data_IF_263519600673
#
_entry.id   IF_263519600673
#
_cell.length_a   1.000
_cell.length_b   1.000
_cell.length_c   1.000
_cell.angle_alpha   90.00
_cell.angle_beta   90.00
_cell.angle_gamma   90.00
#
_symmetry.space_group_name_H-M   'P 1'
#
loop_
_entity.id
_entity.type
_entity.pdbx_description
1 polymer ?
#
# COMPACT_ATOMS: atom_id res chain seq x y z
N UNK A 1 -0.62 -15.03 20.53
CA UNK A 1 -0.34 -14.70 19.14
C UNK A 1 -0.13 -12.92 19.49
N UNK A 2 0.83 -11.96 18.47
CA UNK A 2 1.11 -10.64 18.69
C UNK A 2 0.21 -9.82 17.95
N UNK A 3 -0.74 -9.00 18.93
CA UNK A 3 -1.96 -7.81 18.39
C UNK A 3 -0.95 -6.76 17.29
N UNK A 4 -1.72 -6.57 16.12
CA UNK A 4 -1.36 -4.99 15.42
C UNK A 4 -2.42 -4.63 15.04
N UNK A 5 -2.25 -3.42 15.01
CA UNK A 5 -3.98 -2.16 14.12
C UNK A 5 -3.75 -3.07 12.91
N UNK A 6 -3.00 -3.21 11.74
CA UNK A 6 -2.96 -3.31 10.41
C UNK A 6 -1.95 -3.86 10.08
N UNK A 7 -2.11 -5.37 9.06
CA UNK A 7 -1.16 -6.00 8.12
C UNK A 7 -1.56 -5.16 6.89
N UNK A 8 -0.28 -4.52 6.09
CA UNK A 8 -0.99 -4.63 4.47
C UNK A 8 -0.04 -5.47 3.66
N UNK A 9 -0.50 -5.49 2.71
CA UNK A 9 0.30 -6.44 1.72
C UNK A 9 -0.07 -6.27 0.05
N UNK A 10 1.47 -5.96 -0.47
CA UNK A 10 1.03 -5.93 -1.86
C UNK A 10 1.05 -6.71 -2.82
N UNK A 11 -0.60 -6.83 -3.37
CA UNK A 11 -0.49 -8.03 -4.39
C UNK A 11 -0.03 -7.69 -5.61
N UNK A 12 0.19 -6.16 -6.14
CA UNK A 12 1.04 -6.05 -6.82
C UNK A 12 1.56 -4.54 -6.66
N UNK A 13 3.16 -4.55 -7.07
CA UNK A 13 3.98 -3.01 -6.48
C UNK A 13 4.42 -2.73 -8.46
N UNK A 14 3.41 -3.19 -9.06
CA UNK A 14 3.07 -2.27 -10.93
C UNK A 14 1.66 -1.54 -10.59
N UNK A 15 1.67 -0.58 -11.26
CA UNK A 15 0.29 0.19 -10.77
C UNK A 15 0.28 0.91 -12.33
N UNK A 16 -0.83 1.23 -13.13
CA UNK A 16 -1.26 2.20 -13.96
C UNK A 16 -1.68 3.69 -13.84
N UNK A 17 -1.37 3.86 -12.72
CA UNK A 17 -1.57 5.58 -12.29
C UNK A 17 -0.61 6.32 -12.17
N UNK A 18 0.12 7.36 -12.44
CA UNK A 18 1.26 8.28 -12.66
C UNK A 18 0.93 8.96 -11.72
N UNK A 19 0.53 8.97 -10.41
CA UNK A 19 0.53 9.83 -8.79
C UNK A 19 1.24 10.17 -8.56
N UNK A 20 1.69 11.70 -8.75
CA UNK A 20 2.60 12.45 -8.33
C UNK A 20 3.36 12.28 -6.76
N UNK A 21 3.46 11.90 -5.69
CA UNK A 21 3.68 11.31 -5.23
C UNK A 21 3.12 10.00 -4.06
N UNK A 22 2.87 9.36 -5.07
CA UNK A 22 2.29 7.78 -4.10
C UNK A 22 3.73 7.83 -2.96
N UNK A 23 2.95 7.14 -2.31
CA UNK A 23 3.62 6.53 -0.85
C UNK A 23 4.26 5.11 -0.74
N UNK A 24 3.43 4.00 -2.14
CA UNK A 24 4.34 3.49 -2.19
C UNK A 24 5.20 2.80 -3.64
N UNK A 25 5.53 4.34 -4.10
CA UNK A 25 6.28 4.53 -5.42
C UNK A 25 5.58 3.92 -6.40
N UNK A 26 4.97 3.06 -6.78
CA UNK A 26 4.14 2.80 -7.77
C UNK A 26 4.04 3.81 -8.93
N UNK A 27 4.08 4.96 -9.06
CA UNK A 27 3.88 5.77 -9.75
C UNK A 27 5.22 6.13 -10.82
N UNK A 28 6.28 5.36 -10.33
CA UNK A 28 7.26 5.04 -10.96
C UNK A 28 7.51 3.78 -12.13
N UNK A 29 6.47 3.29 -12.30
CA UNK A 29 6.30 2.13 -12.76
C UNK A 29 7.49 1.29 -13.19
N UNK A 30 8.18 0.75 -11.62
CA UNK A 30 9.08 -0.17 -11.83
C UNK A 30 8.88 -1.40 -10.85
N UNK A 31 7.43 -1.04 -10.42
CA UNK A 31 7.41 -2.88 -9.58
C UNK A 31 7.12 -4.31 -10.22
N UNK A 32 6.40 -5.19 -10.12
CA UNK A 32 6.48 -5.98 -10.71
C UNK A 32 5.32 -6.61 -10.33
N UNK A 33 4.52 -8.08 -10.77
CA UNK A 33 3.35 -8.17 -9.96
C UNK A 33 3.79 -9.69 -9.06
N UNK A 34 3.26 -9.83 -8.06
CA UNK A 34 3.62 -10.64 -6.72
C UNK A 34 2.92 -11.94 -7.42
N UNK A 35 3.66 -13.18 -7.40
CA UNK A 35 2.74 -14.61 -7.39
C UNK A 35 2.59 -14.58 -6.09
N UNK A 36 1.40 -15.72 -6.32
CA UNK A 36 0.91 -16.59 -5.30
C UNK A 36 2.07 -17.26 -4.38
N UNK A 37 2.66 -17.87 -4.98
CA UNK A 37 4.44 -18.48 -3.90
C UNK A 37 5.07 -17.18 -3.24
N UNK A 38 4.78 -15.92 -3.78
CA UNK A 38 5.58 -15.09 -3.20
C UNK A 38 4.55 -15.11 -2.12
N UNK A 39 3.33 -14.60 -2.01
CA UNK A 39 2.16 -14.04 -1.11
C UNK A 39 2.39 -14.77 -0.38
N UNK A 40 2.25 -16.44 -0.55
CA UNK A 40 2.57 -17.25 0.36
C UNK A 40 3.63 -18.02 1.38
N UNK A 41 4.62 -17.34 0.77
CA UNK A 41 6.38 -17.41 1.43
C UNK A 41 5.66 -15.95 2.35
N UNK A 42 5.06 -15.20 2.00
CA UNK A 42 5.12 -14.03 3.24
C UNK A 42 3.81 -14.00 4.50
N UNK A 43 2.85 -14.89 3.87
CA UNK A 43 1.85 -15.18 5.40
C UNK A 43 2.48 -16.32 5.81
N UNK A 44 3.10 -17.69 4.97
CA UNK A 44 3.42 -18.55 5.86
C UNK A 44 4.67 -18.20 7.09
N UNK A 45 5.01 -17.28 7.06
CA UNK A 45 6.15 -16.53 8.00
C UNK A 45 5.72 -15.79 8.83
N UNK A 46 4.52 -15.92 8.89
CA UNK A 46 3.78 -14.42 9.94
C UNK A 46 2.40 -15.35 10.63
N UNK A 47 1.64 -16.30 9.74
CA UNK A 47 0.42 -17.17 10.56
C UNK A 47 0.43 -17.88 11.39
N UNK A 48 -0.26 -17.85 12.15
CA UNK A 48 -0.38 -18.33 13.62
C UNK A 48 0.97 -17.59 15.03
N UNK A 49 1.47 -16.40 14.46
CA UNK A 49 2.22 -15.73 15.30
C UNK A 49 1.63 -14.69 15.14
N UNK A 50 1.14 -13.90 14.35
CA UNK A 50 0.44 -12.49 14.19
C UNK A 50 -0.78 -12.72 14.66
N UNK A 51 -1.88 -12.00 15.21
CA UNK A 51 -3.08 -11.20 15.32
C UNK A 51 -3.75 -10.21 14.85
N UNK A 52 -3.10 -9.81 13.12
CA UNK A 52 -3.85 -8.62 13.20
C UNK A 52 -4.81 -8.06 13.08
N UNK A 53 -5.38 -7.19 13.54
CA UNK A 53 -7.16 -6.52 13.33
C UNK A 53 -7.43 -6.22 12.39
N UNK A 54 -6.75 -6.05 11.54
CA UNK A 54 -6.94 -6.07 9.98
C UNK A 54 -6.03 -6.36 9.19
N UNK A 55 -6.12 -7.12 7.83
CA UNK A 55 -5.56 -7.26 6.98
C UNK A 55 -5.83 -6.91 5.68
N UNK A 56 -5.03 -6.14 5.14
CA UNK A 56 -5.43 -5.41 3.84
C UNK A 56 -4.50 -5.35 2.68
N UNK A 57 -5.21 -5.80 1.70
CA UNK A 57 -4.62 -6.36 0.24
C UNK A 57 -4.55 -5.23 -0.52
N UNK A 58 -3.82 -4.68 -1.24
CA UNK A 58 -3.43 -3.44 -1.90
C UNK A 58 -2.24 -3.89 -2.72
N UNK A 59 -1.67 -2.87 -3.38
CA UNK A 59 -0.86 -2.63 -4.27
C UNK A 59 -0.61 -1.56 -4.72
N UNK A 60 0.65 -1.09 -5.54
CA UNK A 60 0.15 -0.50 -6.54
C UNK A 60 -1.15 -0.40 -7.69
N UNK A 61 -1.62 -1.17 -8.64
CA UNK A 61 -2.76 -1.50 -8.62
C UNK A 61 -3.01 -3.05 -7.97
N UNK A 62 -3.53 -3.70 -7.04
CA UNK A 62 -3.80 -5.00 -7.07
C UNK A 62 -4.52 -5.91 -8.08
N UNK A 63 -5.36 -4.84 -9.12
CA UNK A 63 -6.31 -5.74 -10.01
C UNK A 63 -5.44 -5.86 -10.98
N UNK A 64 -4.14 -5.41 -11.09
CA UNK A 64 -2.98 -6.10 -12.36
C UNK A 64 -2.65 -7.90 -12.48
N UNK A 65 -2.73 -8.09 -10.99
CA UNK A 65 -2.45 -9.59 -10.88
C UNK A 65 -3.33 -10.38 -10.94
N UNK A 66 -3.27 -11.01 -12.04
CA UNK A 66 -3.87 -12.46 -12.44
C UNK A 66 -4.21 -13.46 -11.22
N UNK A 67 -3.27 -13.82 -10.07
CA UNK A 67 -3.38 -14.24 -8.67
C UNK A 67 -4.27 -13.68 -7.71
N UNK A 68 -5.27 -12.26 -7.98
CA UNK A 68 -5.42 -11.39 -6.63
C UNK A 68 -6.45 -12.15 -6.11
N UNK A 69 -7.33 -13.43 -6.76
CA UNK A 69 -8.71 -14.30 -6.18
C UNK A 69 -7.72 -14.93 -5.07
N UNK A 70 -6.33 -15.51 -5.56
CA UNK A 70 -5.82 -16.43 -4.70
C UNK A 70 -5.23 -16.02 -3.59
N UNK A 71 -4.58 -14.58 -3.79
CA UNK A 71 -3.93 -14.14 -2.69
C UNK A 71 -5.26 -13.79 -1.42
N UNK A 72 -6.44 -13.04 -1.94
CA UNK A 72 -7.15 -12.58 -0.85
C UNK A 72 -7.61 -14.09 -0.01
N UNK A 73 -7.98 -15.28 -1.03
CA UNK A 73 -8.49 -16.35 -0.31
C UNK A 73 -7.32 -17.00 0.48
N UNK A 74 -6.21 -16.89 0.49
CA UNK A 74 -5.02 -17.33 1.20
C UNK A 74 -4.66 -16.22 2.20
N UNK A 75 -4.84 -15.00 2.29
CA UNK A 75 -5.08 -14.12 2.61
C UNK A 75 -6.21 -13.92 4.33
N UNK A 76 -7.34 -14.65 4.00
CA UNK A 76 -8.24 -15.28 4.99
C UNK A 76 -7.79 -16.18 5.55
N UNK A 77 -7.61 -17.40 5.13
CA UNK A 77 -6.83 -18.59 6.00
C UNK A 77 -5.47 -18.27 6.31
N UNK A 78 -4.53 -17.16 6.14
CA UNK A 78 -3.38 -17.48 7.43
C UNK A 78 -4.02 -16.27 8.54
N UNK A 79 -4.66 -15.46 8.49
CA UNK A 79 -5.71 -14.08 9.04
C UNK A 79 -6.41 -14.87 9.17
N UNK A 80 -7.26 -15.88 9.77
CA UNK A 80 -8.92 -16.10 9.58
C UNK A 80 -9.34 -15.20 10.39
N UNK A 81 -9.41 -14.25 11.36
CA UNK A 81 -9.91 -13.52 12.39
C UNK A 81 -9.59 -11.95 12.43
N UNK A 82 -9.12 -11.69 11.13
CA UNK A 82 -8.66 -10.09 11.00
C UNK A 82 -9.85 -9.48 9.98
N UNK A 83 -10.19 -8.38 10.04
CA UNK A 83 -11.14 -7.44 9.62
C UNK A 83 -10.31 -7.65 7.84
N UNK A 84 -11.17 -7.96 6.73
CA UNK A 84 -10.52 -8.13 5.39
C UNK A 84 -10.73 -6.90 4.67
N UNK A 85 -9.98 -6.42 4.33
CA UNK A 85 -9.83 -4.90 3.56
C UNK A 85 -9.08 -4.83 1.91
N UNK A 86 -9.91 -5.09 1.02
CA UNK A 86 -9.50 -4.87 -0.66
C UNK A 86 -9.32 -3.23 -1.04
N UNK A 87 -8.01 -2.88 -1.51
CA UNK A 87 -8.03 -1.31 -1.74
C UNK A 87 -7.38 -1.26 -3.41
N UNK A 88 -7.82 -1.12 -4.12
CA UNK A 88 -7.78 -0.61 -5.56
C UNK A 88 -8.12 0.76 -6.08
N UNK A 89 -7.45 1.05 -7.08
CA UNK A 89 -7.98 2.25 -7.94
C UNK A 89 -9.23 1.59 -8.77
N UNK A 90 -9.64 0.85 -9.24
CA UNK A 90 -11.10 0.43 -9.81
C UNK A 90 -10.96 0.33 -11.40
N UNK A 91 -10.00 0.58 -11.66
CA UNK A 91 -9.96 -0.06 -13.27
C UNK A 91 -9.60 -0.90 -13.89
N UNK A 92 -9.40 -1.91 -13.14
CA UNK A 92 -9.32 -3.18 -14.13
C UNK A 92 -10.02 -4.11 -13.29
N UNK A 93 -11.36 -3.87 -12.54
CA UNK A 93 -12.36 -4.56 -12.01
C UNK A 93 -12.75 -6.00 -12.84
N UNK A 94 -13.48 -5.23 -14.10
CA UNK A 94 -13.49 -6.34 -15.32
C UNK A 94 -12.86 -7.07 -15.53
N UNK A 95 -11.68 -7.34 -15.07
CA UNK A 95 -10.60 -8.59 -15.54
C UNK A 95 -10.86 -9.20 -14.41
N UNK A 96 -11.50 -9.09 -13.17
CA UNK A 96 -11.81 -9.65 -11.85
C UNK A 96 -13.25 -9.80 -12.02
N UNK A 97 -14.04 -11.25 -12.75
CA UNK A 97 -15.86 -10.91 -12.41
C UNK A 97 -16.37 -11.78 -11.20
N UNK A 98 -15.37 -12.91 -10.71
CA UNK A 98 -15.80 -13.42 -9.71
C UNK A 98 -14.89 -12.79 -8.01
N UNK A 99 -14.46 -11.30 -8.34
CA UNK A 99 -14.25 -10.87 -7.45
C UNK A 99 -15.60 -10.25 -6.38
N UNK A 100 -16.29 -9.82 -6.62
CA UNK A 100 -17.76 -9.35 -5.69
C UNK A 100 -17.53 -10.88 -4.88
N UNK A 101 -18.34 -11.74 -5.49
CA UNK A 101 -17.81 -13.32 -4.80
C UNK A 101 -16.60 -13.36 -3.35
N UNK A 102 -16.28 -13.50 -4.32
CA UNK A 102 -14.44 -14.00 -3.25
C UNK A 102 -14.35 -13.13 -1.98
N UNK A 103 -14.97 -11.85 -2.36
CA UNK A 103 -14.83 -10.75 -1.45
C UNK A 103 -15.46 -11.09 -0.17
N UNK A 104 -16.70 -11.41 -0.61
CA UNK A 104 -17.80 -11.83 0.35
C UNK A 104 -17.84 -13.08 1.02
N UNK A 105 -17.05 -13.84 0.24
CA UNK A 105 -17.05 -15.24 0.90
C UNK A 105 -15.55 -15.28 1.79
N UNK A 106 -15.09 -14.33 1.62
CA UNK A 106 -13.50 -13.92 2.58
C UNK A 106 -13.78 -13.02 3.09
N UNK A 107 -15.25 -12.23 3.36
CA UNK A 107 -15.57 -11.44 4.49
C UNK A 107 -14.64 -9.83 4.40
N UNK A 108 -14.06 -10.02 3.22
CA UNK A 108 -13.41 -8.41 3.04
C UNK A 108 -14.25 -7.13 2.61
N UNK A 109 -13.98 -6.34 2.45
CA UNK A 109 -15.03 -4.94 2.39
C UNK A 109 -13.79 -4.73 1.10
N UNK A 110 -14.65 -3.64 0.56
CA UNK A 110 -13.52 -3.43 -0.71
C UNK A 110 -13.62 -1.43 -0.48
N UNK A 111 -12.60 -1.12 -0.75
CA UNK A 111 -12.75 0.54 -0.94
C UNK A 111 -12.05 1.03 -2.36
N UNK A 112 -12.32 1.34 -3.42
CA UNK A 112 -12.06 2.52 -4.29
C UNK A 112 -11.67 3.69 -4.43
N UNK A 113 -10.48 3.65 -4.49
CA UNK A 113 -9.43 4.58 -4.27
C UNK A 113 -9.86 6.12 -5.42
N UNK A 114 -10.40 7.26 -5.63
CA UNK A 114 -10.73 8.12 -6.41
C UNK A 114 -9.32 9.61 -6.17
N UNK A 115 -8.06 8.99 -6.99
CA UNK A 115 -6.49 9.61 -6.86
C UNK A 115 -7.12 11.10 -7.72
N UNK A 116 -8.02 11.12 -8.33
CA UNK A 116 -7.73 13.01 -9.23
C UNK A 116 -9.39 13.26 -9.56
N UNK A 117 -9.28 14.70 -9.79
CA UNK A 117 -10.31 15.41 -10.01
C UNK A 117 -9.89 16.11 -11.78
N UNK A 118 -9.41 15.59 -12.56
CA UNK A 118 -9.41 16.18 -13.66
C UNK A 118 -10.32 15.58 -14.54
N UNK A 119 -10.55 16.58 -15.51
CA UNK A 119 -11.88 16.12 -16.63
C UNK A 119 -11.81 14.88 -17.10
N UNK A 120 -10.53 14.36 -17.78
CA UNK A 120 -10.46 13.26 -18.17
C UNK A 120 -10.57 11.53 -17.35
N UNK A 121 -9.31 11.94 -16.31
CA UNK A 121 -9.85 10.73 -15.18
C UNK A 121 -11.04 10.64 -14.51
N UNK A 122 -11.90 11.66 -14.38
CA UNK A 122 -13.54 12.00 -13.73
C UNK A 122 -14.07 10.77 -14.90
N UNK A 123 -14.16 11.34 -16.03
CA UNK A 123 -15.08 10.26 -17.15
C UNK A 123 -14.71 9.28 -16.89
N UNK A 124 -13.48 8.73 -17.37
CA UNK A 124 -13.25 7.33 -16.87
C UNK A 124 -13.53 6.35 -15.29
N UNK A 125 -13.55 7.88 -14.38
CA UNK A 125 -13.79 6.98 -13.24
C UNK A 125 -15.38 7.02 -12.64
N UNK A 126 -15.78 7.62 -14.05
CA UNK A 126 -17.59 7.46 -14.05
C UNK A 126 -18.21 6.26 -14.38
N UNK A 127 -17.13 5.46 -15.09
CA UNK A 127 -17.67 3.84 -15.73
C UNK A 127 -17.26 3.30 -14.59
N UNK A 128 -16.35 3.50 -13.93
CA UNK A 128 -16.02 2.47 -12.30
C UNK A 128 -17.04 2.57 -11.80
N UNK A 129 -17.45 4.19 -11.46
CA UNK A 129 -18.64 4.44 -10.78
C UNK A 129 -19.75 3.29 -10.85
N UNK A 130 -20.19 3.42 -11.90
CA UNK A 130 -21.57 2.73 -12.84
C UNK A 130 -21.16 0.82 -12.06
N UNK A 131 -20.24 0.52 -12.83
CA UNK A 131 -19.62 -0.55 -12.82
C UNK A 131 -20.07 -0.95 -11.17
N UNK A 132 -19.32 -0.35 -10.17
CA UNK A 132 -19.54 -0.75 -8.46
C UNK A 132 -20.86 -1.03 -8.60
N UNK A 133 -21.81 -0.18 -8.76
CA UNK A 133 -23.58 0.34 -8.25
C UNK A 133 -23.68 -1.01 -9.15
N UNK A 134 -23.47 -1.68 -10.21
CA UNK A 134 -24.05 -2.96 -11.09
C UNK A 134 -23.44 -4.01 -9.75
N UNK A 135 -22.34 -3.87 -9.48
CA UNK A 135 -21.93 -5.11 -8.32
C UNK A 135 -22.32 -5.10 -6.83
N UNK A 136 -22.83 -3.71 -6.46
CA UNK A 136 -23.66 -4.07 -5.28
C UNK A 136 -25.28 -3.65 -6.03
N UNK A 137 -26.01 -3.84 -7.03
CA UNK A 137 -27.06 -4.66 -6.88
C UNK A 137 -27.05 -5.70 -7.22
N UNK A 138 -26.14 -6.48 -7.55
CA UNK A 138 -25.92 -7.88 -7.81
C UNK A 138 -25.58 -8.56 -6.63
N UNK A 139 -25.25 -8.07 -5.89
CA UNK A 139 -24.20 -8.62 -4.91
C UNK A 139 -24.44 -7.80 -3.39
N UNK A 140 -25.50 -7.91 -2.94
CA UNK A 140 -26.21 -6.71 -1.40
C UNK A 140 -25.19 -6.93 -0.69
N UNK A 141 -24.46 -7.73 -0.10
CA UNK A 141 -23.92 -7.92 0.79
C UNK A 141 -22.15 -7.56 0.73
N UNK A 142 -22.09 -7.28 -0.40
CA UNK A 142 -20.58 -6.28 -0.82
C UNK A 142 -20.53 -5.43 -0.28
N UNK A 143 -19.92 -4.60 0.79
CA UNK A 143 -18.97 -4.05 1.56
C UNK A 143 -18.63 -2.94 0.20
N UNK A 144 -18.64 -1.49 -0.67
CA UNK A 144 -18.27 -0.72 -1.26
C UNK A 144 -18.05 0.40 -0.20
N UNK A 145 -17.10 0.78 -0.39
CA UNK A 145 -16.72 2.32 -0.12
C UNK A 145 -15.68 2.98 -1.29
N UNK A 146 -16.32 4.32 -1.57
CA UNK A 146 -15.13 5.16 -2.87
C UNK A 146 -14.63 6.18 -1.82
N UNK A 147 -13.49 5.99 -1.54
CA UNK A 147 -12.60 6.78 -0.92
C UNK A 147 -12.00 8.36 -1.92
N UNK A 148 -12.04 9.60 -1.22
CA UNK A 148 -11.82 10.39 -1.75
C UNK A 148 -9.84 10.90 -2.27
N UNK A 149 -9.18 9.77 -2.08
CA UNK A 149 -7.59 9.87 -1.85
C UNK A 149 -6.70 10.52 -2.37
N UNK A 150 -7.27 11.35 -3.22
CA UNK A 150 -6.88 12.78 -3.57
C UNK A 150 -6.57 14.04 -2.60
N UNK A 151 -7.58 14.23 -2.11
CA UNK A 151 -7.94 15.22 -0.33
C UNK A 151 -6.89 14.65 0.75
N UNK A 152 -6.36 13.69 0.29
CA UNK A 152 -5.74 12.68 1.53
C UNK A 152 -4.21 12.95 1.53
N UNK A 153 -3.61 13.38 -0.16
CA UNK A 153 -2.07 13.36 -0.24
C UNK A 153 -1.42 14.07 0.18
N UNK A 154 -0.44 14.02 0.32
CA UNK A 154 1.09 14.24 0.76
C UNK A 154 2.51 14.35 -0.41
N UNK A 155 2.87 15.39 0.14
CA UNK A 155 4.30 14.94 -0.58
C UNK A 155 4.97 14.35 0.33
N UNK A 156 5.50 13.51 -0.46
CA UNK A 156 6.27 11.88 0.01
C UNK A 156 8.14 12.54 -0.20
N UNK A 157 8.36 12.88 -1.23
CA UNK A 157 9.13 13.70 -1.43
C UNK A 157 9.57 15.01 -2.23
N UNK A 158 10.97 15.53 -2.00
CA UNK A 158 10.73 16.78 -2.99
C UNK A 158 11.41 16.42 -4.16
N UNK A 159 11.17 17.36 -5.13
CA UNK A 159 11.52 17.06 -6.69
C UNK A 159 12.47 18.24 -6.66
N UNK A 160 14.01 17.73 -6.95
CA UNK A 160 15.22 18.78 -7.03
C UNK A 160 15.93 18.03 -8.51
N UNK A 161 15.77 18.97 -9.13
CA UNK A 161 16.53 18.76 -10.27
C UNK A 161 16.12 17.38 -11.18
N UNK A 162 14.67 17.49 -11.01
CA UNK A 162 14.21 16.21 -11.44
C UNK A 162 14.17 14.83 -11.07
N UNK A 163 15.05 14.84 -10.18
CA UNK A 163 14.67 13.49 -8.92
C UNK A 163 14.10 14.07 -7.44
N UNK A 164 13.59 12.70 -7.33
CA UNK A 164 12.74 12.36 -5.89
C UNK A 164 14.07 12.66 -4.58
N UNK A 165 13.86 13.96 -3.38
CA UNK A 165 14.97 13.62 -2.49
C UNK A 165 14.12 13.76 -1.62
N UNK A 166 14.69 13.33 -0.64
CA UNK A 166 13.91 12.91 0.82
C UNK A 166 13.89 14.45 1.37
N UNK A 167 13.16 14.18 2.67
CA UNK A 167 13.37 15.66 3.56
C UNK A 167 13.80 15.31 3.93
N UNK A 168 14.79 16.62 5.05
CA UNK A 168 15.38 16.51 6.18
C UNK A 168 14.95 17.38 7.61
N UNK A 169 14.50 16.44 8.37
CA UNK A 169 13.14 17.04 9.50
C UNK A 169 13.34 16.21 10.67
N UNK A 170 12.39 16.90 11.74
CA UNK A 170 12.68 16.31 13.14
C UNK A 170 11.52 14.31 13.04
N UNK A 171 11.95 13.86 12.87
CA UNK A 171 11.74 12.37 13.22
C UNK A 171 10.13 12.08 14.12
N UNK A 172 10.38 13.05 15.16
CA UNK A 172 8.75 13.00 15.87
C UNK A 172 7.79 13.80 15.34
N UNK A 173 8.29 14.68 14.77
CA UNK A 173 7.46 16.06 14.38
C UNK A 173 6.99 15.48 12.81
N UNK A 174 7.39 14.62 12.42
CA UNK A 174 7.15 14.03 10.77
C UNK A 174 6.21 12.55 11.10
N UNK A 175 6.57 12.11 12.26
CA UNK A 175 5.94 10.65 12.42
C UNK A 175 4.39 10.98 13.40
N UNK A 176 4.59 12.35 14.09
CA UNK A 176 3.19 13.21 14.46
C UNK A 176 2.19 12.80 13.18
N UNK A 177 2.70 13.68 12.60
CA UNK A 177 1.91 14.03 11.46
C UNK A 177 1.14 12.65 10.48
N UNK A 178 2.11 11.61 10.22
CA UNK A 178 1.88 10.70 9.63
C UNK A 178 0.44 10.27 9.48
N UNK A 179 0.01 9.54 8.41
CA UNK A 179 -1.16 9.01 7.94
C UNK A 179 -0.88 7.44 8.06
N UNK A 180 0.49 7.01 7.63
CA UNK A 180 1.06 5.71 7.56
C UNK A 180 1.75 4.77 8.45
N UNK A 181 1.88 6.04 9.79
CA UNK A 181 2.41 5.42 10.58
C UNK A 181 2.09 4.08 11.35
N UNK A 182 0.69 3.49 11.05
CA UNK A 182 -0.22 2.01 11.29
C UNK A 182 -0.45 1.42 10.20
N UNK A 183 0.68 1.60 9.15
CA UNK A 183 0.65 0.78 7.50
C UNK A 183 1.96 0.07 7.67
N UNK A 184 1.39 -1.21 8.69
CA UNK A 184 2.60 -1.83 8.51
C UNK A 184 2.83 -2.58 7.77
N UNK A 185 3.99 -3.26 6.52
CA UNK A 185 3.59 -3.67 5.63
C UNK A 185 4.23 -4.92 5.86
N UNK A 186 3.47 -6.42 5.09
CA UNK A 186 4.35 -7.60 4.79
C UNK A 186 5.16 -7.49 4.02
N UNK A 187 5.93 -7.65 3.65
CA UNK A 187 7.15 -7.65 2.36
C UNK A 187 8.70 -8.09 2.29
N UNK A 188 8.62 -9.46 1.46
CA UNK A 188 9.86 -9.84 1.76
C UNK A 188 10.36 -10.20 3.19
N UNK A 189 9.09 -11.30 3.03
CA UNK A 189 9.25 -12.05 4.74
C UNK A 189 8.79 -11.43 5.32
N UNK A 190 9.38 -9.53 5.69
CA UNK A 190 9.71 -8.88 6.62
C UNK A 190 8.46 -7.86 7.36
N UNK A 191 8.68 -7.90 8.66
CA UNK A 191 7.83 -6.38 8.67
C UNK A 191 8.25 -5.34 8.80
N UNK A 192 7.83 -4.31 7.61
CA UNK A 192 8.15 -2.67 7.25
C UNK A 192 7.15 -1.73 8.08
N UNK A 193 8.38 -0.70 8.88
CA UNK A 193 7.21 -0.04 9.42
C UNK A 193 6.12 0.71 8.31
N UNK A 194 6.27 1.37 7.57
CA UNK A 194 5.66 2.10 6.32
C UNK A 194 5.97 1.83 4.91
N UNK A 195 4.55 1.64 3.86
CA UNK A 195 5.03 1.49 2.81
C UNK A 195 6.25 2.23 2.06
N UNK A 196 6.73 3.78 2.46
CA UNK A 196 7.75 4.22 1.99
C UNK A 196 9.30 3.60 2.40
N UNK A 197 9.03 3.08 3.51
CA UNK A 197 10.45 2.31 3.15
C UNK A 197 10.49 0.97 3.11
N UNK A 198 9.48 0.04 2.50
CA UNK A 198 9.20 -1.20 2.44
C UNK A 198 9.74 -1.28 0.44
N UNK A 199 9.02 0.27 -0.51
CA UNK A 199 9.29 -0.11 -1.27
C UNK A 199 10.39 0.96 -2.26
N UNK A 200 10.73 1.65 -1.35
CA UNK A 200 12.13 2.52 -1.52
C UNK A 200 13.25 2.29 -2.38
N UNK A 201 13.44 0.62 -2.41
CA UNK A 201 14.32 -0.06 -3.27
C UNK A 201 13.52 0.16 -4.64
N UNK A 202 12.66 0.07 -5.13
CA UNK A 202 11.82 -0.04 -6.03
C UNK A 202 12.50 1.19 -7.14
N UNK A 203 12.06 2.49 -6.17
CA UNK A 203 12.38 3.50 -7.01
C UNK A 203 13.41 4.04 -6.84
N UNK A 204 14.71 3.55 -5.52
CA UNK A 204 16.00 3.82 -6.13
C UNK A 204 16.75 3.16 -7.46
N UNK A 205 16.22 1.76 -7.76
CA UNK A 205 16.61 0.93 -8.43
C UNK A 205 16.12 1.76 -10.15
N UNK A 206 14.88 1.89 -9.96
CA UNK A 206 14.46 2.56 -11.52
C UNK A 206 15.07 4.12 -11.63
N UNK A 207 15.42 4.69 -10.31
CA UNK A 207 16.11 6.05 -11.19
C UNK A 207 17.32 5.64 -10.84
N UNK A 208 18.24 5.07 -10.74
CA UNK A 208 19.94 5.05 -10.12
C UNK A 208 20.27 5.58 -9.14
N UNK A 209 19.14 5.55 -8.21
CA UNK A 209 19.76 6.63 -7.07
C UNK A 209 20.30 5.46 -5.54
N UNK A 210 20.63 4.20 -5.95
CA UNK A 210 21.93 3.45 -5.64
C UNK A 210 22.68 4.23 -4.22
N UNK A 211 23.56 4.97 -5.04
CA UNK A 211 24.43 5.76 -4.40
C UNK A 211 24.49 7.41 -4.45
N UNK A 212 22.74 7.63 -4.32
CA UNK A 212 22.65 9.07 -4.03
C UNK A 212 22.83 9.06 -2.07
N UNK A 213 23.96 9.93 -1.71
CA UNK A 213 23.75 9.82 -0.05
C UNK A 213 22.86 10.04 0.74
N UNK A 214 22.04 11.21 -0.11
CA UNK A 214 20.83 11.82 0.84
C UNK A 214 19.72 10.47 0.96
N UNK A 215 19.32 9.60 0.46
CA UNK A 215 18.55 8.38 0.54
C UNK A 215 19.35 7.10 1.74
N UNK A 216 20.22 7.79 1.88
CA UNK A 216 21.33 6.65 3.49
C UNK A 216 20.95 5.73 3.88
N UNK A 217 20.20 6.86 5.19
CA UNK A 217 19.16 6.63 5.81
C UNK A 217 18.13 5.67 5.84
N UNK A 218 17.56 5.85 4.48
CA UNK A 218 16.65 4.63 3.84
C UNK A 218 17.00 3.24 3.52
N UNK A 219 18.35 2.96 2.95
CA UNK A 219 18.76 2.05 3.03
C UNK A 219 19.56 0.88 4.02
N UNK A 220 19.72 1.80 5.03
CA UNK A 220 20.49 1.75 6.44
C UNK A 220 18.94 0.89 6.88
N UNK A 221 18.18 0.96 6.61
CA UNK A 221 16.79 0.46 7.76
C UNK A 221 17.17 -0.98 7.53
N UNK A 222 16.12 -1.88 9.03
CA UNK A 222 16.89 -2.87 9.17
C UNK A 222 14.93 -3.45 9.08
N UNK A 223 14.21 -4.05 8.12
CA UNK A 223 12.96 -4.65 8.44
C UNK A 223 12.81 -5.62 9.49
N UNK A 224 11.90 -6.12 10.25
CA UNK A 224 12.04 -7.26 11.38
C UNK A 224 11.74 -8.88 10.58
N UNK A 225 12.48 -9.15 11.10
CA UNK A 225 12.64 -10.69 10.34
C UNK A 225 11.67 -11.68 10.87
N UNK A 226 11.23 -13.15 10.53
CA UNK A 226 10.34 -13.75 10.71
C UNK A 226 11.40 -14.96 11.89
N UNK A 227 12.21 -14.31 11.95
CA UNK A 227 13.54 -15.10 12.69
C UNK A 227 13.51 -14.10 14.34
N UNK A 228 13.39 -13.11 14.29
CA UNK A 228 12.93 -12.20 15.82
C UNK A 228 12.21 -12.61 16.66
N UNK A 229 12.59 -12.67 18.01
CA UNK A 229 11.98 -13.14 19.12
C UNK A 229 10.58 -12.22 19.23
N UNK A 230 9.42 -12.71 19.86
CA UNK A 230 8.25 -12.05 19.86
C UNK A 230 8.36 -10.55 21.01
N UNK A 231 9.84 -10.81 22.10
CA UNK A 231 9.83 -9.30 22.51
C UNK A 231 10.57 -8.40 21.44
N UNK A 232 11.18 -8.54 20.16
CA UNK A 232 11.84 -7.77 19.19
C UNK A 232 10.55 -7.50 18.70
N UNK A 233 9.72 -8.03 18.06
CA UNK A 233 8.27 -8.26 17.50
C UNK A 233 7.68 -7.18 17.92
N UNK A 234 7.24 -7.41 19.34
CA UNK A 234 6.48 -6.10 20.07
C UNK A 234 7.45 -4.95 20.53
N UNK A 235 8.49 -4.38 19.92
CA UNK A 235 9.32 -3.89 20.51
C UNK A 235 9.61 -2.93 19.15
N UNK A 236 9.33 -3.86 18.26
CA UNK A 236 9.16 -3.31 16.66
C UNK A 236 7.64 -2.68 16.41
N UNK A 237 6.85 -3.01 16.71
CA UNK A 237 5.48 -2.63 16.35
C UNK A 237 5.25 -1.75 17.70
N UNK A 238 5.56 -1.28 18.67
CA UNK A 238 5.17 -0.64 20.12
C UNK A 238 6.13 1.08 18.96
N UNK A 239 7.19 0.42 18.53
CA UNK A 239 8.45 1.55 18.71
C UNK A 239 7.36 2.96 17.72
N UNK A 240 7.18 4.30 17.98
CA UNK A 240 6.70 5.09 17.49
C UNK A 240 7.77 5.99 16.31
N UNK A 241 8.18 6.87 16.35
CA UNK A 241 9.30 7.18 15.37
C UNK A 241 10.52 6.51 15.39
N UNK A 242 11.11 6.39 14.20
CA UNK A 242 12.51 5.94 13.79
C UNK A 242 13.28 7.05 12.72
N UNK A 243 14.73 7.17 13.19
CA UNK A 243 15.33 8.03 12.51
C UNK A 243 15.21 8.04 10.99
N UNK A 244 14.51 7.10 10.30
CA UNK A 244 14.16 7.16 8.88
C UNK A 244 12.74 8.08 8.89
N UNK A 245 12.20 8.88 9.54
CA UNK A 245 10.77 9.84 9.82
C UNK A 245 11.13 10.95 8.90
N UNK A 246 12.93 11.26 9.78
CA UNK A 246 13.24 12.41 8.98
C UNK A 246 13.03 12.86 7.82
N UNK A 247 12.85 11.62 6.69
CA UNK A 247 12.91 11.49 5.22
C UNK A 247 11.65 12.10 5.12
N UNK A 248 10.50 12.52 5.95
CA UNK A 248 9.27 12.85 5.64
C UNK A 248 8.29 13.90 5.91
N UNK A 249 7.82 14.74 5.59
CA UNK A 249 7.65 16.32 5.62
C UNK A 249 6.84 16.33 7.26
N UNK A 250 6.88 16.89 7.76
CA UNK A 250 6.46 17.90 9.30
C UNK A 250 5.41 18.41 9.21
N UNK A 251 4.99 19.26 7.72
CA UNK A 251 3.78 20.02 7.55
C UNK A 251 2.76 19.22 6.37
N UNK A 252 1.42 19.30 6.66
CA UNK A 252 0.92 19.25 5.22
C UNK A 252 1.80 20.18 4.32
N UNK A 253 2.06 19.57 2.61
CA UNK A 253 2.21 20.46 1.66
C UNK A 253 1.46 20.12 0.78
N UNK A 254 0.97 20.69 0.22
CA UNK A 254 -0.14 20.61 -1.23
C UNK A 254 1.04 20.62 -2.54
N UNK A 255 0.44 19.97 -2.95
CA UNK A 255 1.48 19.76 -4.64
C UNK A 255 0.02 19.68 -5.59
N UNK A 256 0.18 19.94 -6.59
CA UNK A 256 -0.87 19.65 -7.73
C UNK A 256 -1.16 18.57 -8.37
N UNK A 257 -2.14 18.27 -8.17
CA UNK A 257 -2.73 16.44 -8.30
C UNK A 257 -2.92 16.89 -9.81
N UNK A 258 -1.69 16.70 -11.05
CA UNK A 258 -2.37 16.43 -12.16
C UNK A 258 -3.04 15.36 -12.26
N UNK A 259 -3.63 14.94 -13.57
CA UNK A 259 -4.41 14.10 -13.87
C UNK A 259 -3.79 12.90 -14.04
N UNK A 260 -3.92 11.72 -12.88
CA UNK A 260 -2.99 10.37 -12.76
C UNK A 260 -3.12 9.51 -14.21
N UNK A 261 -3.73 9.97 -14.95
CA UNK A 261 -3.85 8.71 -16.26
C UNK A 261 -2.90 9.36 -17.02
N UNK A 262 -1.97 10.30 -17.02
CA UNK A 262 -0.73 10.84 -17.80
C UNK A 262 0.70 11.08 -17.33
N UNK A 263 1.42 10.72 -17.92
CA UNK A 263 2.80 10.60 -17.61
C UNK A 263 3.52 11.67 -17.42
#
# INVERSE_FOLDING_TARGET
>A
MIELPNLEFHAAHACNLYCAQCSHYSNFHAGGIVSLDEARANFDSWKGRLAPKRIAILGGEPTLNPELISIIELARQSFPNAEGLFVTNGFFLDRHPDLPRVLIDNRFRMDVSQHGRAPEYMKRFRIIRQHLRQWQTEYSDLQINIRKSHRGWRQQYRMIEGKPMPFDSDPRAAWNICLQKSCTQLYKTCLWKCPALAYHAIMSRKLNLANEPAWQRFRDYQACPPTATDFQVLDFLSTSEIPQCSYCPVRRIQFHHRDPTIA
#
